data_IF_374250168334
#
_entry.id   IF_374250168334
#
_cell.length_a   1.000
_cell.length_b   1.000
_cell.length_c   1.000
_cell.angle_alpha   90.00
_cell.angle_beta   90.00
_cell.angle_gamma   90.00
#
_symmetry.space_group_name_H-M   'P 1'
#
loop_
_entity.id
_entity.type
_entity.pdbx_description
1 polymer ?
#
# COMPACT_ATOMS: atom_id res chain seq x y z
N UNK A 1 -7.96 53.53 5.41
CA UNK A 1 -7.38 53.20 4.20
C UNK A 1 -7.76 51.50 4.37
N UNK A 2 -8.43 50.41 4.14
CA UNK A 2 -8.46 49.07 4.57
C UNK A 2 -7.35 48.07 4.02
N UNK A 3 -6.24 47.89 5.13
CA UNK A 3 -4.98 46.77 4.32
C UNK A 3 -6.26 45.69 3.54
N UNK A 4 -5.38 45.74 2.55
CA UNK A 4 -5.75 44.59 1.86
C UNK A 4 -5.69 43.17 2.64
N UNK A 5 -6.55 42.01 2.03
CA UNK A 5 -6.74 40.87 2.68
C UNK A 5 -6.01 40.46 1.95
N UNK A 6 -4.95 39.43 2.61
CA UNK A 6 -3.77 38.67 1.58
C UNK A 6 -4.32 37.20 1.75
N UNK A 7 -4.65 36.48 0.96
CA UNK A 7 -5.10 35.20 0.97
C UNK A 7 -4.51 34.26 2.04
N UNK A 8 -4.84 33.31 2.56
CA UNK A 8 -4.26 32.32 3.33
C UNK A 8 -3.02 31.81 2.55
N UNK A 9 -3.51 31.15 1.49
CA UNK A 9 -2.52 30.58 0.36
C UNK A 9 -1.20 31.35 0.45
N UNK A 10 -1.00 32.58 0.59
CA UNK A 10 0.24 33.94 0.18
C UNK A 10 0.50 34.33 1.63
N UNK A 11 -0.33 33.35 2.37
CA UNK A 11 0.68 34.00 3.87
C UNK A 11 0.68 32.78 4.86
N UNK A 12 0.23 31.82 4.73
CA UNK A 12 0.53 31.00 5.56
C UNK A 12 1.91 30.04 4.97
N UNK A 13 2.88 29.72 6.02
CA UNK A 13 4.30 29.09 5.53
C UNK A 13 3.35 27.37 5.08
N UNK A 14 3.92 26.45 3.85
CA UNK A 14 3.49 25.90 3.66
C UNK A 14 2.22 25.36 3.25
N UNK A 15 1.43 26.50 2.73
CA UNK A 15 0.26 26.15 2.19
C UNK A 15 0.12 25.50 0.55
N UNK A 16 1.40 25.41 -0.05
CA UNK A 16 1.74 24.65 -1.04
C UNK A 16 2.42 23.60 -0.99
N UNK A 17 2.69 22.57 0.27
CA UNK A 17 3.45 21.66 0.46
C UNK A 17 2.23 20.70 -0.15
N UNK A 18 2.69 19.70 -1.42
CA UNK A 18 1.54 18.82 -1.76
C UNK A 18 1.39 17.49 -0.68
N UNK A 19 0.56 17.49 -0.38
CA UNK A 19 0.60 16.10 0.66
C UNK A 19 -0.50 15.06 -0.60
N UNK A 20 -0.10 13.89 -0.38
CA UNK A 20 -0.95 13.11 -1.30
C UNK A 20 -2.68 13.05 -0.65
N UNK A 21 -2.91 12.50 -1.83
CA UNK A 21 -5.06 12.94 -1.51
C UNK A 21 -5.55 11.14 -1.57
N UNK A 22 -5.41 10.76 -0.52
CA UNK A 22 -5.82 9.47 0.02
C UNK A 22 -6.86 9.55 0.47
N UNK A 23 -7.36 8.33 -0.14
CA UNK A 23 -9.07 8.02 0.48
C UNK A 23 -8.60 7.97 1.97
N UNK A 24 -9.73 8.18 2.59
CA UNK A 24 -9.80 8.18 4.54
C UNK A 24 -9.76 6.57 4.84
N UNK A 25 -10.14 5.59 3.84
CA UNK A 25 -10.43 4.44 4.17
C UNK A 25 -9.72 3.28 3.13
N UNK A 26 -8.98 2.19 3.96
CA UNK A 26 -8.30 1.37 2.80
C UNK A 26 -9.17 0.30 3.34
N UNK A 27 -9.45 -0.43 2.44
CA UNK A 27 -10.78 -1.64 2.30
C UNK A 27 -9.56 -2.73 1.99
N UNK A 28 -10.21 -3.77 2.76
CA UNK A 28 -8.80 -4.90 2.11
C UNK A 28 -9.89 -6.57 1.87
N UNK A 29 -9.67 -6.88 0.67
CA UNK A 29 -9.91 -8.48 0.35
C UNK A 29 -9.01 -9.35 -0.18
N UNK A 30 -9.08 -10.28 0.07
CA UNK A 30 -7.64 -11.45 -0.18
C UNK A 30 -8.22 -12.25 -0.65
N UNK A 31 -9.43 -12.58 -1.02
CA UNK A 31 -10.03 -13.42 -1.89
C UNK A 31 -11.31 -13.42 -3.42
N UNK A 32 -10.99 -13.79 -4.06
CA UNK A 32 -11.32 -13.22 -5.56
C UNK A 32 -12.95 -12.67 -5.38
N UNK A 33 -13.99 -13.55 -4.65
CA UNK A 33 -15.29 -12.98 -4.02
C UNK A 33 -15.54 -11.46 -3.69
N UNK A 34 -14.65 -11.34 -2.50
CA UNK A 34 -14.89 -10.18 -1.57
C UNK A 34 -13.85 -8.90 -2.77
N UNK A 35 -13.02 -9.47 -3.01
CA UNK A 35 -12.03 -8.23 -4.48
C UNK A 35 -13.37 -7.65 -5.42
N UNK A 36 -13.88 -8.59 -6.18
CA UNK A 36 -14.78 -8.13 -6.67
C UNK A 36 -16.05 -7.27 -6.24
N UNK A 37 -16.12 -7.60 -4.92
CA UNK A 37 -17.17 -7.20 -4.55
C UNK A 37 -17.19 -5.65 -3.99
N UNK A 38 -15.54 -5.53 -3.45
CA UNK A 38 -14.97 -3.93 -2.94
C UNK A 38 -15.02 -3.49 -4.33
N UNK A 39 -14.55 -3.85 -5.38
CA UNK A 39 -14.10 -3.03 -7.04
C UNK A 39 -15.86 -2.60 -7.01
N UNK A 40 -16.84 -2.94 -6.75
CA UNK A 40 -17.95 -3.24 -6.84
C UNK A 40 -18.73 -2.07 -6.37
N UNK A 41 -18.52 -2.00 -5.15
CA UNK A 41 -18.78 -1.35 -3.86
C UNK A 41 -18.09 0.42 -3.92
N UNK A 42 -16.90 0.32 -4.91
CA UNK A 42 -16.02 1.34 -4.58
C UNK A 42 -16.96 2.12 -5.74
N UNK A 43 -17.01 1.26 -7.12
CA UNK A 43 -17.85 2.68 -8.39
C UNK A 43 -18.85 2.77 -8.06
N UNK A 44 -19.98 2.07 -7.04
CA UNK A 44 -21.68 2.13 -6.82
C UNK A 44 -21.34 3.52 -5.85
N UNK A 45 -20.92 4.08 -4.61
CA UNK A 45 -20.71 4.23 -3.51
C UNK A 45 -20.80 6.16 -4.17
N UNK A 46 -20.04 6.27 -4.92
CA UNK A 46 -20.16 7.90 -5.68
C UNK A 46 -18.97 8.02 -6.83
N UNK A 47 -19.05 9.29 -7.17
CA UNK A 47 -18.18 9.21 -9.26
C UNK A 47 -16.63 9.24 -8.59
N UNK A 48 -16.57 9.78 -7.25
CA UNK A 48 -15.23 9.83 -6.61
C UNK A 48 -14.55 8.82 -5.93
N UNK A 49 -13.51 7.83 -5.27
CA UNK A 49 -13.08 7.14 -5.43
C UNK A 49 -13.19 7.51 -3.44
N UNK A 50 -14.26 6.93 -2.47
CA UNK A 50 -14.37 7.20 -1.28
C UNK A 50 -13.37 6.34 -0.41
N UNK A 51 -12.96 5.53 -0.90
CA UNK A 51 -11.76 4.50 -0.37
C UNK A 51 -11.08 3.90 -1.20
N UNK A 52 -9.83 3.22 -0.58
CA UNK A 52 -8.58 2.41 -1.50
C UNK A 52 -9.30 1.07 -1.41
N UNK A 53 -9.44 0.41 -2.18
CA UNK A 53 -9.57 -1.39 -2.21
C UNK A 53 -7.57 -1.76 -2.21
N UNK A 54 -7.40 -2.45 -0.77
CA UNK A 54 -6.09 -3.26 -1.48
C UNK A 54 -6.60 -4.78 -1.68
N UNK A 55 -5.88 -5.24 -2.88
CA UNK A 55 -6.06 -6.32 -2.64
C UNK A 55 -4.92 -7.45 -1.95
N UNK A 56 -5.25 -8.15 -1.32
CA UNK A 56 -3.98 -8.51 -0.32
C UNK A 56 -3.51 -10.19 -0.90
N UNK A 57 -2.26 -10.22 -0.75
CA UNK A 57 -1.82 -11.47 -1.43
C UNK A 57 -1.28 -12.23 -0.03
N UNK A 58 -0.91 -11.51 1.26
CA UNK A 58 -0.54 -12.11 2.67
C UNK A 58 -1.77 -12.85 3.31
N UNK A 59 -1.48 -12.42 4.74
CA UNK A 59 -2.98 -13.07 5.58
C UNK A 59 -4.37 -13.54 5.34
N UNK A 60 -4.85 -12.47 4.40
CA UNK A 60 -6.12 -12.39 4.17
C UNK A 60 -6.22 -13.52 2.93
N UNK A 61 -5.32 -14.01 2.26
CA UNK A 61 -4.97 -15.18 1.05
C UNK A 61 -4.96 -16.57 1.39
N UNK A 62 -5.68 -17.66 0.48
CA UNK A 62 -5.45 -18.64 0.48
C UNK A 62 -4.40 -19.13 0.32
N UNK A 63 -3.26 -20.21 1.36
CA UNK A 63 -1.71 -20.88 1.28
C UNK A 63 -1.94 -21.55 -0.39
N UNK A 64 -0.43 -21.87 -0.99
CA UNK A 64 -0.33 -22.68 -1.88
C UNK A 64 -1.07 -22.15 -2.98
N UNK A 65 -1.32 -21.02 -3.86
CA UNK A 65 -1.63 -20.37 -4.92
C UNK A 65 -1.15 -19.18 -4.84
N UNK A 66 -0.29 -18.78 -4.82
CA UNK A 66 0.28 -17.49 -4.73
C UNK A 66 0.56 -17.13 -6.25
N UNK A 67 1.39 -17.29 -7.32
CA UNK A 67 1.59 -16.87 -8.54
C UNK A 67 0.02 -16.64 -9.20
N UNK A 68 -1.10 -18.22 -8.86
CA UNK A 68 -2.44 -17.70 -9.22
C UNK A 68 -2.56 -16.27 -8.76
N UNK A 69 -2.87 -16.12 -7.33
CA UNK A 69 -3.59 -15.00 -6.38
C UNK A 69 -2.49 -13.77 -7.16
N UNK A 70 -1.26 -13.20 -6.98
CA UNK A 70 -0.86 -12.21 -7.63
C UNK A 70 -0.97 -12.12 -8.94
N UNK A 71 -1.53 -13.49 -9.79
CA UNK A 71 -2.03 -12.64 -11.67
C UNK A 71 -3.33 -12.56 -11.58
N UNK A 72 -4.11 -13.02 -10.52
CA UNK A 72 -5.70 -12.20 -10.10
C UNK A 72 -5.80 -10.84 -9.85
N UNK A 73 -5.10 -10.70 -8.84
CA UNK A 73 -4.87 -9.47 -8.35
C UNK A 73 -4.22 -7.87 -9.98
N UNK A 74 -2.94 -8.47 -10.56
CA UNK A 74 -2.73 -7.63 -11.87
C UNK A 74 -3.86 -7.15 -12.34
N UNK A 75 -4.69 -8.90 -12.73
CA UNK A 75 -5.80 -8.92 -13.79
C UNK A 75 -6.97 -7.67 -13.43
N UNK A 76 -7.55 -8.11 -11.95
CA UNK A 76 -8.58 -7.07 -11.12
C UNK A 76 -7.92 -5.54 -11.27
N UNK A 77 -6.68 -5.36 -10.93
CA UNK A 77 -6.43 -3.70 -10.69
C UNK A 77 -6.39 -3.33 -12.21
N UNK A 78 -5.97 -4.37 -13.46
CA UNK A 78 -6.08 -3.69 -14.71
C UNK A 78 -7.18 -3.61 -15.59
N UNK A 79 -7.95 -4.54 -15.08
CA UNK A 79 -9.61 -4.28 -15.35
C UNK A 79 -10.39 -2.80 -14.95
N UNK A 80 -11.51 -2.59 -16.00
CA UNK A 80 -12.22 -1.66 -15.80
C UNK A 80 -13.41 -1.71 -14.85
N UNK A 81 -12.78 -2.37 -13.89
CA UNK A 81 -13.71 -2.65 -12.64
C UNK A 81 -12.87 -1.51 -11.09
N UNK A 82 -11.88 -1.48 -11.79
CA UNK A 82 -10.84 -0.36 -11.07
C UNK A 82 -10.70 0.97 -11.86
N UNK A 83 -12.66 1.11 -11.54
CA UNK A 83 -13.22 2.48 -11.98
C UNK A 83 -12.46 3.63 -11.82
N UNK A 84 -11.46 3.90 -10.60
CA UNK A 84 -11.10 5.04 -10.07
C UNK A 84 -9.81 5.67 -10.11
N UNK A 85 -8.52 3.48 -10.25
CA UNK A 85 -8.01 4.16 -10.29
C UNK A 85 -6.91 3.93 -8.68
N UNK A 86 -7.79 3.26 -7.60
CA UNK A 86 -7.66 3.68 -6.83
C UNK A 86 -7.54 2.13 -6.07
N UNK A 87 -6.76 1.24 -6.72
CA UNK A 87 -6.81 -0.17 -6.11
C UNK A 87 -5.30 -0.74 -6.16
N UNK A 88 -5.04 -0.41 -4.60
CA UNK A 88 -3.21 -1.40 -4.15
C UNK A 88 -3.41 -2.56 -4.18
N UNK A 89 -2.29 -3.38 -3.87
CA UNK A 89 -1.98 -4.66 -3.07
C UNK A 89 -0.80 -4.78 -2.16
N UNK A 90 -1.48 -5.23 -1.11
CA UNK A 90 -0.13 -5.89 -0.36
C UNK A 90 0.11 -7.18 -0.54
N UNK A 91 1.44 -7.23 -0.54
CA UNK A 91 2.78 -8.67 -1.31
C UNK A 91 3.36 -9.15 -0.25
N UNK A 92 3.44 -10.37 -0.41
CA UNK A 92 3.97 -10.69 1.10
C UNK A 92 5.54 -10.16 1.36
N UNK A 93 6.01 -10.42 2.61
CA UNK A 93 7.17 -9.38 3.05
C UNK A 93 7.94 -9.65 2.52
N UNK A 94 9.11 -8.86 2.72
CA UNK A 94 10.41 -9.38 2.43
C UNK A 94 11.34 -9.34 3.09
N UNK A 95 12.20 -10.50 3.17
CA UNK A 95 12.75 -11.50 2.23
C UNK A 95 11.58 -12.59 1.56
N UNK A 96 10.47 -12.70 1.61
CA UNK A 96 9.80 -13.62 1.48
C UNK A 96 9.75 -14.51 0.55
N UNK A 97 9.79 -15.61 -0.03
CA UNK A 97 10.38 -16.00 -1.43
C UNK A 97 8.94 -16.00 -2.44
N UNK A 98 7.82 -15.59 -2.15
CA UNK A 98 7.46 -15.28 -3.15
C UNK A 98 7.01 -13.43 -3.28
N UNK A 99 7.72 -13.05 -2.46
CA UNK A 99 7.72 -11.39 -2.54
C UNK A 99 8.53 -10.98 -4.22
N UNK A 100 9.66 -11.65 -4.84
CA UNK A 100 10.15 -11.11 -6.10
C UNK A 100 8.73 -11.38 -7.31
N UNK A 101 8.10 -12.66 -6.97
CA UNK A 101 6.89 -12.90 -8.19
C UNK A 101 5.57 -11.90 -7.97
N UNK A 102 5.22 -11.74 -6.55
CA UNK A 102 4.42 -10.81 -6.50
C UNK A 102 4.34 -9.64 -7.25
N UNK A 103 5.89 -8.82 -6.87
CA UNK A 103 6.01 -7.64 -7.60
C UNK A 103 6.14 -7.57 -9.18
N UNK A 104 7.31 -9.10 -9.68
CA UNK A 104 7.49 -8.60 -11.05
C UNK A 104 5.75 -9.00 -11.82
N UNK A 105 4.72 -10.07 -11.17
CA UNK A 105 3.64 -10.33 -11.35
C UNK A 105 2.92 -8.96 -11.69
N UNK A 106 2.42 -8.23 -10.58
CA UNK A 106 1.99 -6.94 -10.60
C UNK A 106 2.55 -6.09 -11.42
N UNK A 107 3.65 -5.67 -11.81
CA UNK A 107 4.26 -4.75 -12.24
C UNK A 107 3.70 -4.90 -13.75
N UNK A 108 4.11 -6.44 -14.28
CA UNK A 108 3.92 -6.34 -15.58
C UNK A 108 2.23 -6.87 -16.13
N UNK A 109 1.54 -6.65 -15.16
CA UNK A 109 0.17 -6.67 -15.73
C UNK A 109 -0.51 -5.57 -15.11
N UNK A 110 -0.19 -4.92 -13.98
CA UNK A 110 -0.71 -3.48 -13.88
C UNK A 110 0.29 -2.36 -13.04
N UNK A 111 1.14 -2.59 -14.04
CA UNK A 111 2.21 -1.18 -13.23
C UNK A 111 1.65 0.36 -13.48
N UNK A 112 0.92 0.54 -14.32
CA UNK A 112 0.46 1.17 -14.89
C UNK A 112 -0.80 2.59 -14.37
N UNK A 113 -1.44 1.09 -13.42
CA UNK A 113 -2.73 0.94 -12.89
C UNK A 113 -2.91 1.13 -11.63
N UNK A 114 -1.55 0.27 -11.07
CA UNK A 114 -1.48 -0.01 -9.30
C UNK A 114 -1.58 1.28 -8.58
N UNK A 115 -2.68 1.39 -7.83
CA UNK A 115 -2.52 2.83 -6.85
C UNK A 115 -1.31 3.11 -6.26
N UNK A 116 -0.82 1.63 -5.19
CA UNK A 116 0.63 1.74 -4.38
C UNK A 116 0.82 -0.08 -3.82
N UNK A 117 1.83 -0.72 -3.43
CA UNK A 117 2.34 -1.72 -3.13
C UNK A 117 2.36 -1.32 -1.84
N UNK A 118 1.75 -2.84 -1.04
CA UNK A 118 1.92 -2.41 0.69
C UNK A 118 2.79 -3.58 1.16
N UNK A 119 3.95 -3.15 1.40
CA UNK A 119 5.23 -3.94 2.59
C UNK A 119 4.37 -4.61 3.37
N UNK A 120 4.19 -5.44 3.99
CA UNK A 120 4.00 -5.98 5.44
C UNK A 120 5.56 -6.51 6.07
N UNK A 121 5.28 -6.34 7.53
CA UNK A 121 6.30 -7.38 8.71
C UNK A 121 7.89 -7.09 8.18
N UNK A 122 8.05 -5.72 7.38
CA UNK A 122 9.51 -5.13 7.60
C UNK A 122 10.33 -5.30 9.26
N UNK A 123 11.24 -5.45 9.34
CA UNK A 123 12.28 -5.48 10.25
C UNK A 123 12.76 -4.18 11.14
N UNK A 124 12.95 -3.84 10.07
CA UNK A 124 13.68 -2.27 10.17
C UNK A 124 13.06 -1.49 8.98
N UNK A 125 14.23 -0.16 8.80
CA UNK A 125 14.77 0.76 7.61
C UNK A 125 15.41 -0.18 6.87
N UNK A 126 15.88 -0.85 6.73
CA UNK A 126 17.13 -1.16 5.71
C UNK A 126 16.24 -2.33 4.99
N UNK A 127 15.64 -2.90 5.23
CA UNK A 127 14.90 -3.98 5.17
C UNK A 127 13.95 -3.67 4.14
N UNK A 128 13.45 -2.06 4.64
CA UNK A 128 12.36 -1.52 3.13
C UNK A 128 12.42 -1.01 2.76
N UNK A 129 14.25 -0.65 2.73
CA UNK A 129 15.06 -0.08 1.43
C UNK A 129 15.39 -0.85 0.54
N UNK A 130 15.62 -2.12 0.89
CA UNK A 130 16.04 -3.37 -0.09
C UNK A 130 14.84 -4.13 -0.53
N UNK A 131 13.32 -3.68 -0.34
CA UNK A 131 12.05 -3.80 -0.85
C UNK A 131 11.43 -2.59 -1.98
N UNK A 132 12.64 -1.64 -1.47
CA UNK A 132 11.93 -0.57 -2.19
C UNK A 132 13.36 -0.69 -3.57
N UNK A 133 14.05 -0.88 -3.33
CA UNK A 133 15.20 -1.11 -4.18
C UNK A 133 14.74 -2.11 -5.19
N UNK A 134 14.19 -2.96 -5.08
CA UNK A 134 13.25 -3.99 -5.72
C UNK A 134 12.47 -4.16 -6.69
N UNK A 135 11.59 -3.20 -5.85
CA UNK A 135 10.37 -2.48 -6.47
C UNK A 135 10.99 -1.84 -8.11
N UNK A 136 11.97 -1.05 -7.45
CA UNK A 136 12.02 0.44 -8.44
C UNK A 136 12.75 -0.60 -9.90
N UNK A 137 14.15 -1.49 -8.98
CA UNK A 137 14.48 -2.20 -10.24
C UNK A 137 13.55 -3.32 -10.72
N UNK A 138 12.33 -3.31 -11.06
CA UNK A 138 11.48 -4.48 -11.48
C UNK A 138 10.86 -3.05 -12.17
N UNK A 139 10.14 -2.40 -11.93
CA UNK A 139 9.67 -1.38 -11.99
C UNK A 139 10.37 -0.64 -13.79
N UNK A 140 11.89 -0.18 -13.71
CA UNK A 140 12.66 -0.42 -14.65
C UNK A 140 12.61 -1.29 -15.59
N UNK A 141 13.16 -2.76 -15.50
CA UNK A 141 12.76 -3.61 -16.04
C UNK A 141 11.47 -3.86 -17.01
N UNK A 142 10.61 -3.58 -16.46
CA UNK A 142 9.10 -3.60 -17.53
C UNK A 142 8.96 -2.21 -17.90
N UNK A 143 10.16 -1.37 -17.98
CA UNK A 143 9.82 -0.17 -18.73
C UNK A 143 9.13 0.68 -18.87
N UNK A 144 8.09 0.61 -17.12
CA UNK A 144 6.96 1.33 -16.83
C UNK A 144 7.59 2.97 -16.53
N UNK A 145 6.84 3.94 -16.75
CA UNK A 145 7.48 5.53 -16.72
C UNK A 145 6.96 5.89 -15.43
N UNK A 146 5.96 5.74 -14.53
CA UNK A 146 5.08 6.17 -13.02
C UNK A 146 5.96 5.15 -12.49
N UNK A 147 6.48 6.35 -11.07
CA UNK A 147 7.11 5.24 -9.98
C UNK A 147 5.60 4.83 -9.32
N UNK A 148 5.35 3.50 -8.48
CA UNK A 148 4.47 3.04 -8.12
C UNK A 148 5.12 3.60 -6.53
N UNK A 149 3.78 4.16 -6.12
CA UNK A 149 3.96 4.99 -4.14
C UNK A 149 3.74 2.74 -3.27
N UNK A 150 4.32 3.29 -2.26
CA UNK A 150 4.92 2.37 -1.90
C UNK A 150 3.94 2.74 -0.09
N UNK A 151 3.43 1.45 0.30
CA UNK A 151 3.21 1.88 1.51
C UNK A 151 3.52 1.27 2.53
N UNK A 152 4.07 1.54 3.97
CA UNK A 152 4.60 0.37 4.93
C UNK A 152 3.55 -0.11 5.78
N UNK A 153 3.34 -1.38 6.70
CA UNK A 153 3.08 -1.75 8.08
C UNK A 153 4.26 -1.57 8.55
N UNK A 154 3.66 -0.63 9.64
CA UNK A 154 4.42 -0.41 11.20
C UNK A 154 3.52 -1.57 11.96
N UNK A 155 4.27 -3.13 11.90
CA UNK A 155 4.02 -3.63 12.80
C UNK A 155 4.70 -4.89 13.64
N UNK A 156 6.09 -4.77 13.78
CA UNK A 156 7.50 -5.03 14.39
C UNK A 156 8.13 -4.31 15.49
N UNK A 157 8.80 -5.10 16.17
CA UNK A 157 9.20 -4.30 16.93
C UNK A 157 10.73 -3.38 16.42
N UNK A 158 11.08 -3.60 15.27
CA UNK A 158 12.27 -3.05 14.53
C UNK A 158 11.63 -1.99 13.83
N UNK A 159 10.35 -2.14 12.55
CA UNK A 159 9.85 -1.11 12.36
C UNK A 159 9.07 0.08 13.43
N UNK A 160 9.09 -0.25 14.03
CA UNK A 160 8.31 0.55 15.18
C UNK A 160 9.91 1.86 15.88
N UNK A 161 10.63 1.17 15.68
CA UNK A 161 12.07 1.68 16.45
C UNK A 161 12.25 2.30 15.09
N UNK A 162 12.53 2.06 14.33
CA UNK A 162 12.78 2.71 12.73
C UNK A 162 11.93 3.86 12.70
N UNK A 163 10.97 3.83 12.95
CA UNK A 163 9.56 4.42 11.62
C UNK A 163 10.24 5.53 11.48
N UNK A 164 10.75 6.87 12.07
CA UNK A 164 11.02 8.01 11.90
C UNK A 164 11.79 8.72 10.53
N UNK A 165 13.02 7.21 10.27
CA UNK A 165 13.65 6.58 9.10
C UNK A 165 12.77 6.22 8.18
N UNK A 166 12.19 5.12 8.40
CA UNK A 166 10.89 4.47 7.61
C UNK A 166 9.93 6.08 6.90
N UNK A 167 9.67 6.67 7.72
CA UNK A 167 8.52 7.69 7.66
C UNK A 167 9.44 8.86 6.37
N UNK A 168 10.42 8.88 6.38
CA UNK A 168 11.41 9.59 6.05
C UNK A 168 12.17 9.20 4.50
N UNK A 169 11.68 7.76 3.84
CA UNK A 169 12.12 6.99 2.56
C UNK A 169 11.23 7.70 1.58
N UNK A 170 11.89 8.82 0.51
CA UNK A 170 10.91 9.27 -0.91
C UNK A 170 9.53 8.48 -1.01
N UNK A 171 10.05 6.85 -0.79
CA UNK A 171 8.72 6.36 -1.58
C UNK A 171 7.38 6.05 -1.38
N UNK A 172 7.89 6.23 -0.09
CA UNK A 172 6.62 5.84 1.34
C UNK A 172 5.59 6.83 1.26
N UNK A 173 4.43 6.72 0.88
CA UNK A 173 3.16 7.77 0.73
C UNK A 173 2.51 7.69 1.74
N UNK A 174 2.33 6.36 2.96
CA UNK A 174 1.64 5.95 4.24
C UNK A 174 2.25 4.93 4.63
N UNK A 175 2.10 5.18 6.27
CA UNK A 175 1.92 4.44 7.10
C UNK A 175 1.13 3.75 8.08
N UNK A 176 0.73 2.79 8.41
CA UNK A 176 -0.62 1.53 8.69
C UNK A 176 -0.11 1.19 10.08
N UNK A 177 -0.23 0.88 10.86
CA UNK A 177 -0.18 0.25 11.89
C UNK A 177 -0.66 -1.00 12.21
N UNK A 178 0.01 -1.87 11.83
CA UNK A 178 -0.51 -3.24 11.92
C UNK A 178 -0.31 -4.12 13.52
N UNK A 179 -1.89 -3.69 13.84
CA UNK A 179 -2.20 -4.09 15.38
C UNK A 179 -2.22 -5.76 15.97
N UNK A 180 -2.60 -5.98 15.07
CA UNK A 180 -2.76 -7.68 15.37
C UNK A 180 -1.34 -8.18 15.35
N UNK A 181 -0.19 -8.04 14.12
CA UNK A 181 1.02 -8.77 14.18
C UNK A 181 1.82 -7.42 15.73
N UNK A 182 1.67 -6.23 15.63
CA UNK A 182 2.54 -5.56 16.91
C UNK A 182 2.12 -6.66 18.30
N UNK A 183 1.17 -6.88 18.35
CA UNK A 183 1.02 -7.61 19.93
C UNK A 183 1.42 -8.52 19.42
N UNK A 184 1.20 -9.75 18.56
CA UNK A 184 1.92 -11.05 18.50
C UNK A 184 3.19 -11.09 18.39
N UNK A 185 3.51 -10.27 18.44
CA UNK A 185 5.73 -9.84 18.74
C UNK A 185 6.12 -9.94 19.74
N UNK A 186 4.51 -9.48 20.71
CA UNK A 186 5.28 -9.90 22.41
C UNK A 186 5.16 -10.65 22.38
N UNK A 187 5.04 -12.26 22.03
CA UNK A 187 5.33 -13.33 22.36
C UNK A 187 4.14 -14.01 23.18
N UNK A 188 3.01 -13.00 23.28
CA UNK A 188 2.17 -13.36 24.60
C UNK A 188 2.13 -13.28 26.18
N UNK A 189 3.16 -11.98 26.01
CA UNK A 189 3.34 -11.17 27.31
C UNK A 189 2.28 -10.16 28.06
N UNK A 190 1.11 -9.94 26.49
CA UNK A 190 -0.02 -9.58 27.34
C UNK A 190 -1.10 -10.52 27.20
N UNK A 191 -1.54 -11.29 28.41
CA UNK A 191 -2.36 -12.53 28.60
C UNK A 191 -3.85 -12.28 27.66
N UNK A 192 -4.69 -13.13 27.61
CA UNK A 192 -5.97 -13.28 26.46
C UNK A 192 -6.71 -12.52 27.78
N UNK A 193 -6.89 -11.98 28.83
CA UNK A 193 -7.43 -11.43 30.01
C UNK A 193 -7.12 -10.39 30.11
N UNK A 194 -6.54 -9.24 29.54
CA UNK A 194 -5.82 -8.36 29.46
C UNK A 194 -7.04 -7.07 29.30
#
# INVERSE_FOLDING_TARGET
>A
MSRPRIHPLQALFGAHEHRPDLPVCDHYAGVEPRMRKALALQADMADTALFDVTLDLEDGAPVGGEPEHARLAAELVSSAANRHGRVGVRVHPYPHPSFADDVRSLLAGAGERLAYLMIPKAQGVEELRDAIAAIEATRREQGLARAVPVHALVETHGALRDVQAIAALPAIESLSFGLMDFVSAHHGAIPPSA
#
